data_IF_481521549439
#
_entry.id   IF_481521549439
#
_cell.length_a   1.000
_cell.length_b   1.000
_cell.length_c   1.000
_cell.angle_alpha   90.00
_cell.angle_beta   90.00
_cell.angle_gamma   90.00
#
_symmetry.space_group_name_H-M   'P 1'
#
loop_
_entity.id
_entity.type
_entity.pdbx_description
1 polymer ?
#
# COMPACT_ATOMS: atom_id res chain seq x y z
N UNK A 1 10.09 6.65 19.96
CA UNK A 1 10.97 6.67 18.22
C UNK A 1 10.44 7.17 17.39
N UNK A 2 10.46 7.82 16.17
CA UNK A 2 9.98 7.87 15.25
C UNK A 2 10.88 7.63 13.68
N UNK A 3 9.86 6.48 13.12
CA UNK A 3 10.44 5.79 12.13
C UNK A 3 9.78 6.97 10.96
N UNK A 4 10.63 6.97 10.11
CA UNK A 4 10.74 8.27 8.81
C UNK A 4 10.89 7.63 7.70
N UNK A 5 9.79 7.29 6.62
CA UNK A 5 10.14 6.65 5.13
C UNK A 5 10.71 7.78 4.48
N UNK A 6 11.78 7.24 3.77
CA UNK A 6 12.26 8.40 2.69
C UNK A 6 12.08 7.98 1.21
N UNK A 7 12.08 8.50 0.06
CA UNK A 7 12.12 8.21 -1.11
C UNK A 7 13.47 7.24 -1.19
N UNK A 8 13.19 6.12 -2.11
CA UNK A 8 14.28 5.08 -2.25
C UNK A 8 15.51 5.15 -3.19
N UNK A 9 15.59 6.75 -3.70
CA UNK A 9 16.55 7.24 -4.33
C UNK A 9 17.40 8.66 -3.18
N UNK A 10 16.57 8.69 -1.98
CA UNK A 10 17.43 9.09 -0.75
C UNK A 10 17.76 7.81 -0.03
N UNK A 11 17.83 6.22 -0.14
CA UNK A 11 18.34 5.38 0.43
C UNK A 11 19.94 5.65 0.47
N UNK A 12 20.98 4.68 1.26
CA UNK A 12 22.28 4.90 0.82
C UNK A 12 22.32 3.13 0.27
N UNK A 13 20.79 2.15 -0.06
CA UNK A 13 20.87 1.14 -0.42
C UNK A 13 20.32 1.26 -2.20
N UNK A 14 21.01 0.40 -2.99
CA UNK A 14 20.30 0.70 -4.42
C UNK A 14 19.45 -0.95 -4.05
N UNK A 15 17.59 -0.26 -4.17
CA UNK A 15 16.84 -1.28 -4.38
C UNK A 15 16.44 -1.64 -5.74
N UNK A 16 15.88 -2.68 -6.17
CA UNK A 16 15.46 -2.84 -7.64
C UNK A 16 13.97 -2.23 -8.03
N UNK A 17 13.07 -2.56 -6.66
CA UNK A 17 11.93 -1.98 -7.27
C UNK A 17 11.64 -0.72 -6.24
N UNK A 18 11.95 0.43 -6.55
CA UNK A 18 11.86 1.92 -6.17
C UNK A 18 10.68 2.44 -5.77
N UNK A 19 9.84 1.81 -4.68
CA UNK A 19 8.73 2.35 -4.18
C UNK A 19 8.57 3.17 -2.95
N UNK A 20 7.65 4.00 -2.75
CA UNK A 20 7.70 5.12 -1.44
C UNK A 20 7.59 4.56 -0.34
N UNK A 21 7.54 3.19 -0.24
CA UNK A 21 6.97 2.14 1.30
C UNK A 21 8.55 1.29 1.53
N UNK A 22 9.44 1.07 0.53
CA UNK A 22 10.60 0.22 0.77
C UNK A 22 11.42 0.74 1.71
N UNK A 23 11.68 2.28 2.02
CA UNK A 23 12.86 2.65 2.76
C UNK A 23 12.94 3.05 3.97
N UNK A 24 13.27 3.45 4.91
CA UNK A 24 13.24 3.93 6.35
C UNK A 24 14.41 4.47 6.90
N UNK A 25 14.29 5.05 7.88
CA UNK A 25 15.56 5.85 8.29
C UNK A 25 14.31 6.08 9.84
N UNK A 26 15.40 5.43 10.59
CA UNK A 26 15.49 5.95 12.65
C UNK A 26 16.34 6.43 12.58
N UNK A 27 16.00 7.54 13.71
CA UNK A 27 16.98 8.76 13.99
C UNK A 27 16.77 8.56 15.68
N UNK A 28 17.79 8.80 16.34
CA UNK A 28 18.49 8.47 17.39
C UNK A 28 19.19 9.06 17.89
N UNK A 29 18.95 10.03 18.60
CA UNK A 29 20.02 11.04 19.12
C UNK A 29 20.39 11.64 18.10
N UNK A 30 22.35 11.00 18.26
CA UNK A 30 23.19 11.61 16.80
C UNK A 30 23.47 10.53 15.82
N UNK A 31 22.91 9.26 15.84
CA UNK A 31 22.70 8.46 14.98
C UNK A 31 21.75 8.00 14.57
N UNK A 32 21.60 7.41 12.70
CA UNK A 32 20.41 7.01 12.14
C UNK A 32 20.93 5.91 11.12
N UNK A 33 19.85 5.24 11.38
CA UNK A 33 19.81 4.30 11.31
C UNK A 33 18.92 3.73 9.83
N UNK A 34 19.65 2.96 8.88
CA UNK A 34 18.72 2.96 7.37
C UNK A 34 18.62 1.64 7.13
N UNK A 35 17.26 1.15 6.75
CA UNK A 35 16.35 0.22 6.34
C UNK A 35 16.27 0.10 4.46
N UNK A 36 16.29 -0.66 3.65
CA UNK A 36 15.61 -0.81 2.66
C UNK A 36 15.15 -2.17 2.14
N UNK A 37 13.97 -2.20 2.04
CA UNK A 37 13.37 -3.69 1.07
C UNK A 37 13.15 -3.78 0.02
N UNK A 38 14.02 -4.92 -0.55
CA UNK A 38 13.78 -4.81 -2.24
C UNK A 38 12.66 -6.04 -2.33
N UNK A 39 11.66 -5.50 -2.95
CA UNK A 39 10.43 -6.80 -3.07
C UNK A 39 10.84 -7.15 -4.44
N UNK A 40 11.28 -8.69 -4.09
CA UNK A 40 12.00 -9.76 -5.18
C UNK A 40 10.21 -10.12 -6.08
N UNK A 41 9.30 -10.21 -5.41
CA UNK A 41 7.97 -10.41 -6.03
C UNK A 41 6.66 -10.79 -5.20
N UNK A 42 5.77 -11.15 -5.24
CA UNK A 42 4.43 -11.31 -4.48
C UNK A 42 4.65 -11.76 -2.88
N UNK A 43 6.12 -12.55 -2.76
CA UNK A 43 5.75 -13.16 -1.76
C UNK A 43 6.83 -12.66 -0.59
N UNK A 44 7.83 -12.77 -1.50
CA UNK A 44 9.41 -12.51 -0.79
C UNK A 44 9.82 -11.02 -0.79
N UNK A 45 10.41 -10.48 -0.02
CA UNK A 45 11.74 -8.95 -0.34
C UNK A 45 13.21 -9.43 0.44
N UNK A 46 13.85 -8.65 0.42
CA UNK A 46 14.93 -9.17 1.36
C UNK A 46 15.39 -7.31 1.34
N UNK A 47 15.75 -7.53 2.81
CA UNK A 47 16.02 -6.37 3.79
C UNK A 47 17.53 -5.90 3.56
N UNK A 48 17.61 -5.07 3.22
CA UNK A 48 19.57 -4.20 3.55
C UNK A 48 18.89 -3.47 5.03
N UNK A 49 19.87 -3.78 5.99
CA UNK A 49 19.83 -2.76 6.58
C UNK A 49 21.60 -2.65 7.77
N UNK A 50 21.80 -0.97 8.02
CA UNK A 50 22.72 -0.72 8.57
C UNK A 50 23.33 -1.76 9.81
N UNK A 51 22.75 -1.94 10.58
CA UNK A 51 22.32 -2.79 11.87
C UNK A 51 21.20 -3.47 12.18
N UNK A 52 21.13 -4.24 13.86
CA UNK A 52 20.04 -5.01 13.74
C UNK A 52 19.16 -4.51 14.94
N UNK A 53 19.49 -3.20 15.05
CA UNK A 53 18.48 -2.71 16.00
C UNK A 53 17.37 -2.24 14.89
N UNK A 54 16.07 -1.83 15.65
CA UNK A 54 14.79 -1.35 15.30
C UNK A 54 14.18 -2.90 14.46
N UNK A 55 14.80 -4.17 13.66
CA UNK A 55 14.77 -4.59 12.54
C UNK A 55 12.58 -5.23 13.04
N UNK A 56 12.73 -5.43 14.03
CA UNK A 56 11.10 -5.92 14.03
C UNK A 56 10.22 -4.83 13.46
N UNK A 57 10.26 -3.58 14.22
CA UNK A 57 9.76 -2.09 14.15
C UNK A 57 9.72 -2.03 12.45
N UNK A 58 10.68 -2.13 12.10
CA UNK A 58 10.78 -1.73 10.77
C UNK A 58 10.42 -2.69 9.65
N UNK A 59 10.45 -3.90 10.06
CA UNK A 59 9.72 -5.24 9.19
C UNK A 59 8.41 -4.86 9.49
N UNK A 60 7.07 -4.92 10.81
CA UNK A 60 6.07 -4.14 11.21
C UNK A 60 6.00 -2.80 9.76
N UNK A 61 6.30 -1.98 9.51
CA UNK A 61 5.97 -0.80 9.30
C UNK A 61 6.25 -1.10 7.38
N UNK A 62 7.12 -2.04 7.30
CA UNK A 62 6.76 -2.30 5.71
C UNK A 62 5.93 -3.71 5.48
N UNK A 63 5.05 -4.15 6.34
CA UNK A 63 4.26 -5.46 6.46
C UNK A 63 3.19 -4.63 5.99
N UNK A 64 2.99 -3.33 7.02
CA UNK A 64 1.55 -2.61 7.41
C UNK A 64 1.03 -1.95 5.49
N UNK A 65 2.30 -1.76 4.78
CA UNK A 65 1.88 -1.07 3.36
C UNK A 65 2.02 -2.59 2.26
N UNK A 66 3.03 -3.67 2.88
CA UNK A 66 3.55 -4.66 1.75
C UNK A 66 2.57 -6.06 2.49
N UNK A 67 1.62 -5.83 3.16
CA UNK A 67 0.71 -7.40 3.66
C UNK A 67 0.93 -8.61 3.14
N UNK A 68 0.97 -8.24 1.88
CA UNK A 68 1.22 -9.39 0.96
C UNK A 68 2.46 -10.69 0.65
N UNK A 69 3.41 -9.96 1.52
CA UNK A 69 4.94 -10.20 1.52
C UNK A 69 4.57 -11.43 2.98
N UNK A 70 5.24 -12.48 2.90
CA UNK A 70 4.96 -13.48 3.77
C UNK A 70 6.45 -13.77 4.33
N UNK A 71 7.82 -13.77 3.41
CA UNK A 71 9.00 -13.82 4.01
C UNK A 71 9.81 -12.85 3.78
N UNK A 72 10.50 -12.34 4.49
CA UNK A 72 12.02 -11.08 4.43
C UNK A 72 13.06 -12.10 4.70
N UNK A 73 14.14 -11.77 4.27
CA UNK A 73 15.42 -12.54 4.39
C UNK A 73 16.48 -11.13 4.30
N UNK A 74 18.01 -11.61 4.93
CA UNK A 74 18.45 -10.28 4.50
C UNK A 74 19.67 -10.69 3.63
N UNK A 75 20.64 -9.88 3.21
CA UNK A 75 21.44 -10.08 2.17
C UNK A 75 22.63 -11.60 2.41
N UNK A 76 22.84 -12.11 3.60
CA UNK A 76 23.09 -13.73 3.42
C UNK A 76 22.05 -14.40 3.05
N UNK A 77 20.93 -14.21 2.88
CA UNK A 77 19.81 -15.46 3.01
C UNK A 77 19.18 -16.00 4.57
N UNK A 78 19.67 -15.29 5.51
CA UNK A 78 19.31 -15.97 7.06
C UNK A 78 17.63 -15.15 6.65
N UNK A 79 16.47 -15.72 7.54
CA UNK A 79 15.28 -15.56 7.59
C UNK A 79 14.63 -14.43 8.29
N UNK A 80 14.53 -13.42 8.44
CA UNK A 80 14.00 -12.80 9.51
C UNK A 80 12.82 -12.60 9.77
N UNK A 81 11.88 -12.65 8.60
CA UNK A 81 10.55 -12.81 8.68
C UNK A 81 9.64 -14.14 8.01
N UNK A 82 8.63 -14.46 8.73
CA UNK A 82 7.84 -15.66 8.15
C UNK A 82 6.96 -15.69 8.34
N UNK A 83 5.81 -15.82 7.75
CA UNK A 83 4.00 -15.65 7.96
C UNK A 83 3.25 -16.90 7.29
N UNK A 84 2.72 -17.69 7.36
CA UNK A 84 1.82 -18.16 6.49
C UNK A 84 1.32 -17.72 4.82
N UNK A 85 1.52 -18.18 4.02
CA UNK A 85 1.02 -16.96 2.46
C UNK A 85 -0.43 -16.67 2.48
N UNK A 86 -0.80 -15.88 2.29
CA UNK A 86 -2.31 -15.37 2.38
C UNK A 86 -3.20 -15.70 1.12
N UNK A 87 -4.40 -16.80 1.19
CA UNK A 87 -4.99 -16.99 -0.17
C UNK A 87 -5.57 -15.91 -1.09
N UNK A 88 -4.85 -16.48 -2.28
CA UNK A 88 -4.61 -15.56 -3.83
C UNK A 88 -6.21 -15.71 -4.23
N UNK A 89 -7.19 -14.99 -4.70
CA UNK A 89 -8.13 -15.27 -5.55
C UNK A 89 -7.97 -13.95 -7.10
N UNK A 90 -8.78 -14.34 -7.57
CA UNK A 90 -9.41 -13.90 -8.98
C UNK A 90 -10.59 -12.82 -8.22
N UNK A 91 -10.60 -11.70 -8.53
CA UNK A 91 -11.72 -10.57 -8.52
C UNK A 91 -11.88 -9.64 -9.95
N UNK A 92 -13.27 -9.47 -10.43
CA UNK A 92 -13.18 -8.76 -11.37
C UNK A 92 -13.48 -7.35 -10.46
N UNK A 93 -13.02 -6.54 -11.55
CA UNK A 93 -12.72 -5.24 -11.43
C UNK A 93 -13.68 -4.26 -11.02
N UNK A 94 -15.24 -4.75 -12.18
CA UNK A 94 -16.37 -4.19 -11.77
C UNK A 94 -17.42 -4.71 -10.60
N UNK A 95 -16.24 -5.66 -10.08
CA UNK A 95 -17.11 -6.04 -8.57
C UNK A 95 -16.36 -5.53 -7.40
N UNK A 96 -15.19 -4.52 -7.04
CA UNK A 96 -15.04 -4.21 -6.35
C UNK A 96 -14.85 -2.59 -5.94
N UNK A 97 -15.84 -2.59 -4.73
CA UNK A 97 -15.98 -1.09 -4.20
C UNK A 97 -14.41 -0.56 -4.15
N UNK A 98 -14.55 0.66 -4.17
CA UNK A 98 -13.65 1.61 -3.77
C UNK A 98 -13.88 2.52 -2.26
N UNK A 99 -12.66 2.49 -1.65
CA UNK A 99 -12.54 3.24 -0.54
C UNK A 99 -11.93 4.63 -0.28
N UNK A 100 -11.68 4.91 -1.55
CA UNK A 100 -11.03 5.92 -2.16
C UNK A 100 -11.45 7.00 -2.69
N UNK A 101 -11.27 8.46 -2.78
CA UNK A 101 -12.16 9.07 -3.43
C UNK A 101 -11.79 9.70 -5.05
N UNK A 102 -9.92 9.64 -4.93
CA UNK A 102 -9.62 10.35 -6.26
C UNK A 102 -8.10 9.54 -6.40
N UNK A 103 -7.52 9.39 -7.43
CA UNK A 103 -6.27 8.85 -8.32
C UNK A 103 -5.07 9.82 -8.16
N UNK A 104 -4.14 9.78 -7.64
CA UNK A 104 -3.16 10.59 -7.61
C UNK A 104 -2.30 10.24 -8.91
N UNK A 105 -2.61 11.55 -10.13
CA UNK A 105 -0.93 11.13 -11.04
C UNK A 105 0.21 11.15 -11.33
N UNK A 106 0.94 11.39 -10.08
CA UNK A 106 1.82 11.21 -10.00
C UNK A 106 2.43 9.47 -9.68
N UNK A 107 1.80 9.15 -8.52
CA UNK A 107 1.57 8.11 -8.10
C UNK A 107 1.31 6.85 -9.59
N UNK A 108 0.30 7.23 -10.22
CA UNK A 108 0.11 6.14 -11.01
C UNK A 108 1.30 6.28 -12.71
N UNK A 109 1.66 7.36 -12.72
CA UNK A 109 2.68 7.44 -14.02
C UNK A 109 4.22 7.10 -12.93
N UNK A 110 4.39 6.70 -11.85
CA UNK A 110 5.40 6.10 -11.15
C UNK A 110 4.97 4.47 -11.33
N UNK A 111 3.38 4.13 -10.85
CA UNK A 111 3.07 2.77 -11.11
C UNK A 111 3.47 2.20 -12.50
N UNK A 112 2.97 2.91 -13.54
CA UNK A 112 3.23 2.67 -14.91
C UNK A 112 4.29 2.29 -15.55
N UNK A 113 5.44 2.64 -14.39
CA UNK A 113 6.97 2.37 -15.07
C UNK A 113 6.92 0.94 -14.88
N UNK A 114 6.31 0.19 -13.91
CA UNK A 114 7.07 -1.21 -13.71
C UNK A 114 5.74 -2.23 -14.09
N UNK A 115 4.15 -1.59 -13.68
CA UNK A 115 2.75 -2.61 -13.55
C UNK A 115 3.44 -3.19 -15.44
N UNK A 116 3.33 -4.35 -15.76
CA UNK A 116 2.58 -4.63 -17.25
C UNK A 116 1.62 -5.56 -17.03
N UNK A 117 1.20 -5.98 -16.45
CA UNK A 117 -0.04 -7.48 -16.12
C UNK A 117 -0.48 -7.61 -15.16
N UNK A 118 -2.11 -8.13 -15.15
CA UNK A 118 -2.24 -8.85 -13.74
C UNK A 118 -1.83 -9.11 -13.17
N UNK A 119 -0.57 -9.68 -12.72
CA UNK A 119 0.29 -10.59 -12.22
C UNK A 119 0.35 -9.47 -11.83
N UNK A 120 1.16 -8.39 -11.75
CA UNK A 120 1.60 -7.36 -10.74
C UNK A 120 0.63 -6.48 -9.96
N UNK A 121 -0.47 -6.82 -10.31
CA UNK A 121 -1.35 -6.18 -9.18
C UNK A 121 -2.12 -7.33 -8.31
N UNK A 122 -2.06 -6.91 -6.89
CA UNK A 122 -2.17 -7.72 -5.91
C UNK A 122 -2.77 -6.90 -4.89
N UNK A 123 -4.02 -6.62 -4.49
CA UNK A 123 -4.87 -5.85 -3.37
C UNK A 123 -4.97 -6.24 -2.02
N UNK A 124 -5.45 -5.70 -1.34
CA UNK A 124 -6.14 -6.47 0.31
C UNK A 124 -7.63 -6.10 -0.17
N UNK A 125 -8.32 -6.72 0.08
CA UNK A 125 -9.90 -6.45 0.25
C UNK A 125 -10.19 -7.21 1.16
N UNK A 126 -11.79 -6.90 2.01
CA UNK A 126 -12.32 -7.24 3.05
C UNK A 126 -14.20 -7.12 2.26
N UNK A 127 -14.41 -8.13 2.66
CA UNK A 127 -16.17 -7.84 2.62
C UNK A 127 -17.12 -7.25 3.61
N UNK A 128 -17.61 -6.32 2.51
CA UNK A 128 -18.62 -5.72 3.44
C UNK A 128 -20.10 -5.83 2.83
N UNK A 129 -20.95 -5.97 3.46
CA UNK A 129 -22.16 -6.75 2.96
C UNK A 129 -21.75 -7.02 1.95
N UNK A 130 -20.95 -8.05 1.62
CA UNK A 130 -21.18 -9.37 0.49
C UNK A 130 -20.38 -8.59 -1.12
N UNK A 131 -19.95 -7.36 -0.64
CA UNK A 131 -19.12 -6.83 -2.19
C UNK A 131 -17.77 -6.87 -1.69
N UNK A 132 -17.06 -7.06 -2.44
CA UNK A 132 -15.39 -6.73 -2.37
C UNK A 132 -15.25 -5.45 -2.44
N UNK A 133 -14.31 -4.92 -1.02
CA UNK A 133 -13.66 -3.50 -0.72
C UNK A 133 -12.42 -3.53 -0.89
N UNK A 134 -11.92 -2.91 -2.01
CA UNK A 134 -10.41 -2.50 -1.82
C UNK A 134 -10.14 -1.46 -0.21
N UNK A 135 -9.09 -2.38 0.23
CA UNK A 135 -9.36 -1.43 1.65
C UNK A 135 -7.39 -0.44 1.47
N UNK A 136 -6.71 -1.22 -0.01
CA UNK A 136 -5.67 -0.34 -0.79
C UNK A 136 -5.31 -0.49 -2.00
N UNK A 137 -4.56 -0.12 -2.61
CA UNK A 137 -4.38 -0.53 -3.81
C UNK A 137 -5.24 0.27 -5.10
N UNK A 138 -5.78 1.51 -4.20
CA UNK A 138 -6.77 1.89 -6.07
C UNK A 138 -5.80 2.31 -7.43
N UNK A 139 -4.78 3.01 -6.76
CA UNK A 139 -4.06 3.27 -8.03
C UNK A 139 -3.88 2.50 -8.95
N UNK A 140 -3.21 1.38 -8.41
CA UNK A 140 -2.92 0.05 -9.26
C UNK A 140 -4.39 -0.66 -9.88
N UNK A 141 -5.78 -0.47 -9.44
CA UNK A 141 -6.73 -0.87 -9.63
C UNK A 141 -7.01 0.13 -10.90
N UNK A 142 -6.95 1.52 -11.33
CA UNK A 142 -6.88 2.32 -11.84
C UNK A 142 -5.99 1.79 -12.82
N UNK A 143 -4.79 2.09 -12.90
CA UNK A 143 -3.67 1.57 -13.94
C UNK A 143 -4.82 0.37 -14.70
N UNK A 144 -4.91 -0.74 -13.71
CA UNK A 144 -5.51 -2.35 -14.20
C UNK A 144 -6.41 -1.63 -15.63
N UNK A 145 -7.66 -0.79 -14.78
CA UNK A 145 -8.73 -0.23 -15.65
C UNK A 145 -8.00 0.41 -16.78
N UNK A 146 -7.14 1.30 -17.02
CA UNK A 146 -6.41 1.55 -18.01
C UNK A 146 -5.20 0.93 -18.93
N UNK A 147 -5.02 -0.39 -18.20
CA UNK A 147 -4.69 -1.77 -18.84
C UNK A 147 -5.51 -2.52 -19.63
N UNK A 148 -7.38 -2.35 -19.63
CA UNK A 148 -8.12 -3.15 -20.21
C UNK A 148 -8.10 -4.45 -19.29
N UNK A 149 -7.12 -4.81 -18.17
CA UNK A 149 -7.45 -5.54 -16.80
C UNK A 149 -8.51 -6.03 -17.09
N UNK A 150 -9.35 -6.82 -16.77
CA UNK A 150 -10.84 -7.71 -16.11
C UNK A 150 -10.73 -7.67 -14.76
N UNK A 151 -9.71 -8.76 -14.17
CA UNK A 151 -9.38 -9.12 -13.43
C UNK A 151 -8.30 -9.25 -12.86
N UNK A 152 -7.97 -8.91 -11.15
CA UNK A 152 -6.92 -8.61 -10.59
C UNK A 152 -6.94 -9.69 -9.26
N UNK A 153 -5.29 -10.15 -9.01
CA UNK A 153 -5.25 -10.32 -8.15
C UNK A 153 -5.84 -9.71 -6.23
N UNK A 154 -6.41 -10.14 -5.37
CA UNK A 154 -6.54 -10.25 -4.29
C UNK A 154 -6.72 -11.12 -3.43
N UNK A 155 -6.10 -10.75 -2.06
CA UNK A 155 -6.26 -11.43 -0.83
C UNK A 155 -7.13 -10.98 0.07
N UNK A 156 -7.75 -11.53 1.13
CA UNK A 156 -8.24 -11.21 2.14
C UNK A 156 -7.59 -10.08 3.52
N UNK A 157 -7.80 -9.28 4.04
CA UNK A 157 -7.23 -8.93 5.12
C UNK A 157 -8.34 -8.27 6.13
N UNK A 158 -8.20 -8.44 7.40
CA UNK A 158 -8.65 -7.61 8.28
C UNK A 158 -8.54 -6.45 8.36
N UNK A 159 -9.81 -5.76 8.85
CA UNK A 159 -9.84 -3.63 8.56
C UNK A 159 -10.42 -3.07 9.78
N UNK A 160 -10.01 -2.51 10.67
CA UNK A 160 -10.84 -1.60 11.52
C UNK A 160 -12.16 -0.93 10.81
N UNK A 161 -13.12 -0.91 11.45
CA UNK A 161 -14.63 -0.38 11.53
C UNK A 161 -14.51 1.45 10.28
N UNK A 162 -13.76 2.08 10.55
CA UNK A 162 -13.48 2.98 9.59
C UNK A 162 -13.68 2.68 8.42
N UNK A 163 -13.39 1.57 7.63
CA UNK A 163 -13.48 1.03 5.85
C UNK A 163 -15.01 1.68 5.97
N UNK A 164 -15.70 1.36 6.50
CA UNK A 164 -17.30 1.20 6.38
C UNK A 164 -17.37 2.70 5.77
N UNK A 165 -16.94 3.75 6.62
CA UNK A 165 -17.58 5.09 6.68
C UNK A 165 -16.58 5.84 5.47
N UNK A 166 -15.44 5.62 5.16
CA UNK A 166 -14.95 5.39 3.59
C UNK A 166 -15.71 4.85 2.72
N UNK A 167 -16.37 3.67 2.65
CA UNK A 167 -17.12 3.01 1.48
C UNK A 167 -18.53 3.78 1.28
N UNK A 168 -19.36 4.27 2.39
CA UNK A 168 -20.37 5.45 2.42
C UNK A 168 -19.93 6.45 1.36
N UNK A 169 -19.04 7.16 1.85
CA UNK A 169 -18.87 8.57 1.54
C UNK A 169 -18.19 8.44 -0.10
N UNK A 170 -17.68 7.05 -0.39
CA UNK A 170 -17.64 6.97 -1.95
C UNK A 170 -18.83 7.05 -2.46
N UNK A 171 -19.98 6.22 -1.91
CA UNK A 171 -21.15 5.95 -2.10
C UNK A 171 -21.76 7.14 -2.54
N UNK A 172 -21.96 7.60 -1.47
CA UNK A 172 -22.54 8.77 -1.17
C UNK A 172 -22.12 10.06 -2.87
N UNK A 173 -20.74 10.09 -3.28
CA UNK A 173 -20.12 11.04 -4.23
C UNK A 173 -20.01 10.05 -5.33
N UNK A 174 -21.38 8.50 -5.75
CA UNK A 174 -21.25 8.43 -6.74
C UNK A 174 -20.47 7.54 -7.19
N UNK A 175 -19.15 6.95 -6.00
CA UNK A 175 -18.22 6.13 -6.56
C UNK A 175 -18.09 4.58 -5.80
N UNK A 176 -19.55 3.90 -6.98
CA UNK A 176 -19.37 2.87 -6.61
C UNK A 176 -18.15 1.82 -7.42
N UNK A 177 -17.62 2.21 -7.81
CA UNK A 177 -16.63 1.61 -8.69
C UNK A 177 -15.08 2.23 -8.69
N UNK A 178 -13.96 1.35 -9.08
CA UNK A 178 -12.89 1.96 -9.47
C UNK A 178 -13.01 2.75 -11.02
N UNK A 179 -13.98 2.70 -11.99
CA UNK A 179 -13.98 3.23 -13.23
C UNK A 179 -14.75 4.93 -12.70
N UNK A 180 -15.47 4.70 -11.54
CA UNK A 180 -16.00 6.02 -11.01
C UNK A 180 -14.92 7.56 -10.45
N UNK A 181 -13.54 7.08 -10.26
CA UNK A 181 -12.84 7.54 -9.48
C UNK A 181 -11.87 8.60 -10.20
N UNK A 182 -11.86 9.70 -10.51
CA UNK A 182 -10.96 10.51 -11.44
C UNK A 182 -9.73 10.46 -11.04
N UNK A 183 -8.89 10.88 -11.96
CA UNK A 183 -7.58 11.05 -11.43
C UNK A 183 -7.25 12.96 -11.73
N UNK A 184 -6.71 13.26 -10.48
CA UNK A 184 -5.97 14.51 -10.33
C UNK A 184 -4.72 14.93 -9.68
N UNK A 185 -4.47 16.01 -9.55
CA UNK A 185 -3.03 16.46 -9.31
C UNK A 185 -2.36 15.94 -8.17
N UNK A 186 -1.39 16.26 -7.65
CA UNK A 186 -0.51 15.90 -6.67
C UNK A 186 -0.77 16.67 -5.85
N UNK A 187 -1.25 18.22 -5.65
CA UNK A 187 -1.73 18.95 -4.88
C UNK A 187 -3.13 19.15 -4.53
N UNK A 188 -3.78 18.81 -5.51
CA UNK A 188 -5.73 18.29 -5.66
C UNK A 188 -5.46 17.29 -4.63
N UNK A 189 -4.88 16.20 -5.03
CA UNK A 189 -5.39 14.92 -4.37
C UNK A 189 -4.83 14.96 -2.54
N UNK A 190 -3.74 16.02 -2.21
CA UNK A 190 -3.52 16.41 -0.67
C UNK A 190 -4.50 16.95 -0.09
N UNK A 191 -5.01 18.16 -0.80
CA UNK A 191 -6.25 18.96 -0.35
C UNK A 191 -7.54 17.83 -0.08
N UNK A 192 -8.05 17.39 -1.40
CA UNK A 192 -8.90 16.59 -1.43
C UNK A 192 -9.14 15.36 -0.90
N UNK A 193 -8.14 14.86 -0.74
CA UNK A 193 -7.89 13.03 -0.53
C UNK A 193 -7.13 13.17 0.92
N UNK A 194 -5.92 13.28 1.13
CA UNK A 194 -5.13 13.39 2.59
C UNK A 194 -5.37 14.16 3.23
N UNK A 195 -6.12 15.42 2.92
CA UNK A 195 -6.15 16.23 4.14
C UNK A 195 -8.14 15.72 4.64
N UNK A 196 -8.67 14.99 3.42
CA UNK A 196 -9.91 14.57 4.13
C UNK A 196 -9.87 13.36 5.09
N UNK A 197 -8.59 12.29 4.69
CA UNK A 197 -8.29 11.66 5.83
C UNK A 197 -7.68 11.68 6.63
N UNK A 198 -7.12 13.10 7.11
CA UNK A 198 -6.25 13.30 8.08
C UNK A 198 -7.51 14.11 8.62
N UNK A 199 -8.12 14.58 8.51
CA UNK A 199 -9.27 14.98 9.15
C UNK A 199 -10.20 14.21 9.83
N UNK A 200 -10.67 13.22 9.11
CA UNK A 200 -11.77 12.12 9.51
C UNK A 200 -10.89 11.53 11.04
N UNK A 201 -9.80 11.35 10.48
CA UNK A 201 -9.13 10.46 11.79
C UNK A 201 -8.61 11.58 13.17
N UNK A 202 -8.51 12.51 12.34
CA UNK A 202 -8.67 13.51 13.87
C UNK A 202 -10.13 13.68 14.44
N UNK A 203 -11.05 13.74 13.86
CA UNK A 203 -12.27 13.33 14.77
C UNK A 203 -12.67 12.37 15.36
N UNK A 204 -12.07 11.11 14.77
CA UNK A 204 -12.12 9.83 15.50
C UNK A 204 -11.61 8.99 16.47
N UNK A 205 -10.20 10.27 16.53
CA UNK A 205 -9.32 10.11 17.80
C UNK A 205 -9.82 11.22 19.10
N UNK A 206 -10.58 12.18 18.55
CA UNK A 206 -11.63 12.90 19.96
C UNK A 206 -12.52 12.72 20.32
N UNK A 207 -12.99 11.30 19.39
CA UNK A 207 -14.55 10.52 20.23
C UNK A 207 -14.34 9.05 21.11
N UNK A 208 -12.55 8.54 21.05
CA UNK A 208 -12.39 8.35 22.08
C UNK A 208 -11.29 8.35 23.02
#
# INVERSE_FOLDING_TARGET
MKIEKVPSGSSMFQVHLQLHHTCFKIQEEDEVYEYAFDILNQEQALLYASTDHYLDEVIEEFLFYSGFIHVIKDQQGTLLYEAPPKKRFKVLLSEIQPSQFYINEKKLTELATWVKSDKDILIPVTKFQGQWVALDGHTRLKLAQLLNIKEVYAYEEETDAYIEDFVLFCKEQQKDSIYDLPIISETEYEVLWNQFCENYFKFLNQEN
#
